data_IF_755242895399
#
_entry.id   IF_755242895399
#
_cell.length_a   1.000
_cell.length_b   1.000
_cell.length_c   1.000
_cell.angle_alpha   90.00
_cell.angle_beta   90.00
_cell.angle_gamma   90.00
#
_symmetry.space_group_name_H-M   'P 1'
#
loop_
_entity.id
_entity.type
_entity.pdbx_description
1 polymer ?
#
# COMPACT_ATOMS: atom_id res chain seq x y z
N UNK A 1 -11.39 -4.12 15.65
CA UNK A 1 -10.82 -4.92 14.45
C UNK A 1 -9.33 -3.93 13.95
N UNK A 2 -8.28 -5.11 14.12
CA UNK A 2 -6.79 -4.53 14.42
C UNK A 2 -6.43 -4.94 12.49
N UNK A 3 -6.24 -3.57 11.78
CA UNK A 3 -5.86 -3.49 10.39
C UNK A 3 -4.61 -3.93 10.31
N UNK A 4 -3.64 -4.70 11.17
CA UNK A 4 -2.27 -5.51 11.83
C UNK A 4 -3.02 -7.14 11.41
N UNK A 5 -3.87 -7.38 10.82
CA UNK A 5 -3.90 -8.66 10.83
C UNK A 5 -3.79 -9.00 9.13
N UNK A 6 -4.10 -7.72 8.71
CA UNK A 6 -4.54 -7.61 6.99
C UNK A 6 -2.67 -7.52 6.05
N UNK A 7 -1.77 -7.25 8.07
CA UNK A 7 -0.16 -7.44 7.44
C UNK A 7 0.78 -9.08 7.29
N UNK A 8 -0.08 -9.82 8.44
CA UNK A 8 0.17 -10.93 8.55
C UNK A 8 0.08 -11.68 7.42
N UNK A 9 1.47 -12.83 7.31
CA UNK A 9 1.61 -13.44 6.10
C UNK A 9 2.39 -12.95 5.20
N UNK A 10 2.59 -11.36 4.91
CA UNK A 10 3.04 -10.47 4.02
C UNK A 10 4.59 -10.46 4.29
N UNK A 11 5.32 -10.61 2.45
CA UNK A 11 6.86 -10.29 2.78
C UNK A 11 6.96 -9.13 1.97
N UNK A 12 7.66 -8.09 2.25
CA UNK A 12 8.35 -6.92 1.67
C UNK A 12 8.75 -7.53 0.22
N UNK A 13 8.42 -6.97 -1.00
CA UNK A 13 9.04 -7.42 -2.60
C UNK A 13 10.55 -6.84 -2.03
N UNK A 14 11.15 -6.37 -1.54
CA UNK A 14 12.68 -5.88 -1.74
C UNK A 14 13.62 -6.19 -1.17
N UNK A 15 13.58 -6.75 0.07
CA UNK A 15 14.14 -7.69 1.12
C UNK A 15 13.61 -9.12 1.53
N UNK A 16 12.66 -9.42 1.40
CA UNK A 16 11.92 -10.78 1.90
C UNK A 16 11.98 -11.10 2.77
N UNK A 17 11.73 -9.97 4.10
CA UNK A 17 11.29 -10.34 4.95
C UNK A 17 9.68 -10.43 5.51
N UNK A 18 9.23 -11.15 5.71
CA UNK A 18 8.03 -11.88 6.53
C UNK A 18 7.83 -10.99 7.95
N UNK A 19 6.54 -10.47 8.06
CA UNK A 19 5.29 -9.60 8.93
C UNK A 19 6.55 -8.73 9.68
N UNK A 20 7.13 -7.72 8.60
CA UNK A 20 7.99 -6.66 9.21
C UNK A 20 7.09 -4.95 7.90
N UNK A 21 5.93 -5.61 7.59
CA UNK A 21 5.31 -4.09 6.90
C UNK A 21 4.75 -3.49 7.90
N UNK A 22 4.60 -2.62 8.11
CA UNK A 22 3.81 -1.67 9.00
C UNK A 22 3.27 -0.34 8.25
N UNK A 23 1.72 -0.28 8.36
CA UNK A 23 0.39 0.65 7.26
C UNK A 23 0.59 1.93 8.51
N UNK A 24 1.35 3.01 7.57
CA UNK A 24 0.80 4.23 8.00
C UNK A 24 -0.95 4.79 7.88
N UNK A 25 -1.85 4.92 8.68
CA UNK A 25 -2.94 4.91 7.89
C UNK A 25 -3.04 6.50 7.68
N UNK A 26 -2.30 7.36 8.40
CA UNK A 26 -3.00 8.89 8.59
C UNK A 26 -2.03 9.52 6.99
N UNK A 27 -0.77 8.50 6.48
CA UNK A 27 0.08 8.80 5.73
C UNK A 27 -0.46 7.92 4.30
N UNK A 28 -1.14 6.99 4.31
CA UNK A 28 -1.58 6.33 3.91
C UNK A 28 -0.45 5.14 2.75
N UNK A 29 0.61 5.33 3.30
CA UNK A 29 1.83 4.07 2.87
C UNK A 29 2.08 2.98 4.04
N UNK A 30 2.58 1.91 2.87
CA UNK A 30 2.89 0.47 3.94
C UNK A 30 4.62 1.12 4.15
N UNK A 31 5.50 0.47 4.96
CA UNK A 31 6.91 0.41 5.31
C UNK A 31 7.07 -0.65 6.09
N UNK A 32 8.58 -0.96 4.93
CA UNK A 32 9.31 -1.84 5.64
C UNK A 32 9.79 -1.81 6.69
N UNK A 33 10.03 -2.02 7.79
CA UNK A 33 11.10 -1.66 9.20
C UNK A 33 12.17 -2.17 8.77
N UNK A 34 12.63 -3.03 7.72
CA UNK A 34 14.15 -3.86 7.67
C UNK A 34 15.07 -3.00 6.54
N UNK A 35 14.23 -2.88 6.13
CA UNK A 35 15.00 -2.00 4.56
C UNK A 35 14.28 -0.53 4.18
N UNK A 36 13.18 -0.11 4.64
CA UNK A 36 13.25 1.51 4.47
C UNK A 36 12.19 1.71 3.46
N UNK A 37 11.63 0.81 2.71
CA UNK A 37 11.04 0.71 1.29
C UNK A 37 9.47 0.80 1.76
N UNK A 38 9.11 2.27 1.44
CA UNK A 38 7.55 2.37 1.69
C UNK A 38 6.66 2.26 -0.16
N UNK A 39 5.59 1.82 0.32
CA UNK A 39 4.65 1.47 -0.82
C UNK A 39 3.15 2.14 -0.73
N UNK A 40 2.87 3.15 -1.48
CA UNK A 40 1.72 3.70 -1.60
C UNK A 40 0.60 3.28 -1.78
N UNK A 41 -0.38 3.35 -0.40
CA UNK A 41 -1.99 2.88 -1.04
C UNK A 41 -2.71 3.20 -2.06
N UNK A 42 -2.75 3.33 -3.09
CA UNK A 42 -3.59 3.90 -3.72
C UNK A 42 -5.18 3.40 -4.06
N UNK A 43 -5.74 3.95 -3.29
CA UNK A 43 -7.12 3.78 -2.94
C UNK A 43 -7.62 4.48 -4.38
N UNK A 44 -7.96 3.51 -5.57
CA UNK A 44 -8.52 3.77 -7.14
C UNK A 44 -9.90 4.99 -6.36
N UNK A 45 -10.05 6.03 -7.49
CA UNK A 45 -11.15 6.91 -6.81
C UNK A 45 -12.09 6.35 -7.47
N UNK A 46 -12.56 5.68 -8.31
CA UNK A 46 -13.42 5.14 -9.12
C UNK A 46 -14.50 4.17 -7.53
N UNK A 47 -13.80 3.37 -6.61
CA UNK A 47 -14.64 3.42 -5.35
C UNK A 47 -15.12 4.27 -4.33
N UNK A 48 -14.79 5.60 -4.60
CA UNK A 48 -14.43 6.89 -3.68
C UNK A 48 -15.54 7.80 -4.43
N UNK A 49 -16.47 7.72 -6.12
CA UNK A 49 -17.52 8.53 -6.41
C UNK A 49 -16.93 9.66 -6.63
N UNK A 50 -16.51 9.61 -7.82
CA UNK A 50 -16.50 11.10 -8.76
C UNK A 50 -14.83 11.92 -9.05
N UNK A 51 -14.44 11.74 -9.93
CA UNK A 51 -13.52 12.82 -10.91
C UNK A 51 -11.63 12.02 -10.46
N UNK A 52 -11.72 11.72 -12.06
CA UNK A 52 -10.10 12.00 -12.30
C UNK A 52 -9.21 11.38 -12.33
N UNK A 53 -8.79 9.98 -12.94
CA UNK A 53 -8.22 9.56 -13.45
C UNK A 53 -8.50 9.52 -15.28
N UNK A 54 -8.38 10.59 -16.03
CA UNK A 54 -8.29 10.40 -17.28
C UNK A 54 -7.35 9.38 -17.40
N UNK A 55 -6.94 8.14 -17.69
CA UNK A 55 -6.28 7.07 -18.48
C UNK A 55 -6.22 7.53 -19.67
N UNK A 56 -5.89 8.10 -20.26
CA UNK A 56 -5.41 8.78 -21.56
C UNK A 56 -4.82 7.73 -22.00
N UNK A 57 -5.64 6.80 -23.03
CA UNK A 57 -4.09 5.77 -23.92
C UNK A 57 -3.77 6.29 -24.84
N UNK A 58 -2.51 5.59 -24.90
CA UNK A 58 -2.27 5.04 -26.64
C UNK A 58 -1.07 4.46 -26.53
N UNK A 59 -1.87 3.43 -27.40
CA UNK A 59 -0.48 2.08 -27.96
C UNK A 59 0.03 1.52 -26.90
#
# INVERSE_FOLDING_TARGET
MSLAHFLDDLRCSCCGALNVLWLDPVRGFVECHECGQKAAVMVDPADSLDSRWSFGGDW
#
